data_IF_895664343787
#
_entry.id   IF_895664343787
#
_cell.length_a   1.000
_cell.length_b   1.000
_cell.length_c   1.000
_cell.angle_alpha   90.00
_cell.angle_beta   90.00
_cell.angle_gamma   90.00
#
_symmetry.space_group_name_H-M   'P 1'
#
loop_
_entity.id
_entity.type
_entity.pdbx_description
1 polymer ?
#
# COMPACT_ATOMS: atom_id res chain seq x y z
N UNK A 1 0.14 -39.05 27.70
CA UNK A 1 0.62 -37.56 27.84
C UNK A 1 1.94 -37.18 28.04
N UNK A 2 3.11 -38.82 28.09
CA UNK A 2 4.67 -38.37 27.80
C UNK A 2 4.53 -38.61 26.00
N UNK A 3 3.94 -39.34 25.84
CA UNK A 3 3.99 -39.64 23.51
C UNK A 3 3.32 -38.60 22.74
N UNK A 4 2.49 -37.93 23.59
CA UNK A 4 1.86 -36.37 22.93
C UNK A 4 2.75 -35.30 23.19
N UNK A 5 3.83 -35.44 24.02
CA UNK A 5 5.33 -34.13 24.76
C UNK A 5 5.74 -34.76 23.27
N UNK A 6 6.59 -35.87 23.04
CA UNK A 6 7.37 -36.14 22.17
C UNK A 6 7.26 -36.07 20.44
N UNK A 7 5.92 -35.91 19.83
CA UNK A 7 5.75 -35.24 18.82
C UNK A 7 5.94 -33.83 18.27
N UNK A 8 5.88 -32.97 19.79
CA UNK A 8 6.35 -31.84 19.28
C UNK A 8 7.34 -30.92 18.99
N UNK A 9 8.43 -31.93 19.79
CA UNK A 9 9.77 -32.21 19.63
C UNK A 9 10.69 -32.60 18.49
N UNK A 10 9.46 -32.88 17.25
CA UNK A 10 10.74 -33.46 16.29
C UNK A 10 10.11 -33.03 15.23
N UNK A 11 9.87 -31.56 14.90
CA UNK A 11 10.21 -30.52 13.94
C UNK A 11 11.77 -30.07 13.68
N UNK A 12 12.84 -30.92 12.54
CA UNK A 12 13.65 -30.99 12.79
C UNK A 12 14.24 -28.95 12.31
N UNK A 13 15.21 -28.79 12.47
CA UNK A 13 15.91 -27.34 12.39
C UNK A 13 15.55 -26.61 10.94
N UNK A 14 15.24 -27.74 9.45
CA UNK A 14 14.78 -27.67 8.30
C UNK A 14 13.36 -27.26 8.48
N UNK A 15 12.71 -28.18 9.22
CA UNK A 15 11.50 -27.68 8.67
C UNK A 15 10.52 -26.83 9.77
N UNK A 16 11.65 -26.65 10.76
CA UNK A 16 11.18 -25.26 11.50
C UNK A 16 11.25 -24.31 10.23
N UNK A 17 12.69 -24.70 9.91
CA UNK A 17 13.13 -22.93 9.00
C UNK A 17 11.86 -22.68 7.93
N UNK A 18 11.86 -24.07 7.40
CA UNK A 18 10.47 -24.18 6.10
C UNK A 18 8.91 -23.53 6.40
N UNK A 19 8.62 -24.24 7.78
CA UNK A 19 7.36 -23.68 8.07
C UNK A 19 7.51 -21.97 8.75
N UNK A 20 8.85 -21.24 9.30
CA UNK A 20 9.10 -19.95 9.47
C UNK A 20 9.46 -19.26 7.95
N UNK A 21 9.74 -20.02 7.09
CA UNK A 21 9.70 -19.34 5.66
C UNK A 21 8.51 -19.75 5.16
N UNK A 22 7.33 -20.20 5.07
CA UNK A 22 6.23 -19.77 4.70
C UNK A 22 5.32 -19.37 6.08
N UNK A 23 5.92 -18.13 6.95
CA UNK A 23 5.10 -17.48 7.79
C UNK A 23 5.85 -15.84 7.14
N UNK A 24 7.09 -16.13 6.82
CA UNK A 24 7.61 -14.39 6.69
C UNK A 24 7.77 -14.58 4.55
N UNK A 25 6.68 -13.79 4.43
CA UNK A 25 6.45 -13.46 3.40
C UNK A 25 7.60 -11.81 2.46
N UNK A 26 8.72 -11.69 2.51
CA UNK A 26 9.18 -10.31 1.78
C UNK A 26 9.47 -10.61 0.17
N UNK A 27 8.71 -9.18 -0.36
CA UNK A 27 9.08 -8.64 -1.83
C UNK A 27 9.76 -7.90 -1.41
N UNK A 28 11.01 -8.20 -2.10
CA UNK A 28 12.84 -7.43 -2.16
C UNK A 28 12.31 -6.25 -3.69
N UNK A 29 12.97 -5.52 -3.83
CA UNK A 29 13.01 -4.67 -5.28
C UNK A 29 11.67 -3.96 -5.37
N UNK A 30 10.66 -4.17 -4.47
CA UNK A 30 9.46 -3.73 -4.88
C UNK A 30 9.86 -1.95 -4.76
N UNK A 31 8.93 -1.08 -5.75
CA UNK A 31 9.81 0.18 -6.24
C UNK A 31 8.75 0.82 -5.24
N UNK A 32 9.86 2.06 -4.49
CA UNK A 32 9.36 3.22 -3.60
C UNK A 32 8.51 4.39 -4.04
N UNK A 33 7.75 5.09 -4.37
CA UNK A 33 6.87 5.95 -4.70
C UNK A 33 6.47 7.17 -3.69
N UNK A 34 7.10 8.40 -3.83
CA UNK A 34 6.14 9.10 -3.04
C UNK A 34 4.95 9.48 -3.49
N UNK A 35 3.75 9.86 -2.62
CA UNK A 35 2.67 10.60 -3.45
C UNK A 35 2.90 11.97 -4.12
N UNK A 36 3.70 12.66 -3.62
CA UNK A 36 4.38 13.69 -4.02
C UNK A 36 5.53 12.99 -4.81
N UNK A 37 6.14 14.21 -5.56
CA UNK A 37 7.65 13.73 -6.81
C UNK A 37 8.41 13.35 -6.05
N UNK A 38 9.07 14.02 -4.84
CA UNK A 38 10.33 14.02 -4.54
C UNK A 38 10.44 13.62 -2.62
N UNK A 39 10.68 12.25 -2.18
CA UNK A 39 10.64 12.08 -1.23
C UNK A 39 11.18 12.62 0.06
N UNK A 40 12.08 13.69 -0.47
CA UNK A 40 13.27 14.33 1.04
C UNK A 40 11.96 15.94 0.92
N UNK A 41 10.88 15.89 -0.27
CA UNK A 41 10.14 17.44 0.43
C UNK A 41 8.91 17.29 0.89
N UNK A 42 8.35 15.74 1.34
CA UNK A 42 7.13 15.42 2.11
C UNK A 42 7.15 15.96 3.71
N UNK A 43 8.48 15.61 4.29
CA UNK A 43 8.10 16.24 5.30
C UNK A 43 8.23 18.06 5.24
N UNK A 44 8.41 18.75 4.69
CA UNK A 44 8.40 20.06 4.23
C UNK A 44 6.61 20.22 4.11
N UNK A 45 6.27 19.48 2.99
CA UNK A 45 4.82 19.70 2.46
C UNK A 45 4.13 19.26 4.08
N UNK A 46 3.98 18.10 4.37
CA UNK A 46 3.32 18.01 5.19
C UNK A 46 3.47 19.17 6.90
N UNK A 47 4.50 19.16 7.11
CA UNK A 47 5.37 19.95 8.62
C UNK A 47 4.92 21.31 8.51
N UNK A 48 5.27 22.16 7.61
CA UNK A 48 5.77 23.18 7.11
C UNK A 48 4.37 23.94 6.11
N UNK A 49 3.30 23.51 5.65
CA UNK A 49 2.56 23.17 4.69
C UNK A 49 3.01 23.87 3.53
N UNK A 50 4.14 23.42 2.68
CA UNK A 50 4.54 24.17 1.72
C UNK A 50 3.91 24.10 0.56
N UNK A 51 3.93 24.74 -0.50
CA UNK A 51 3.40 23.85 -1.52
C UNK A 51 3.74 23.16 -2.19
N UNK A 52 3.65 21.95 -2.60
CA UNK A 52 4.16 20.90 -3.31
C UNK A 52 4.66 21.17 -4.53
N UNK A 53 3.87 22.36 -5.29
CA UNK A 53 4.53 22.30 -6.51
C UNK A 53 5.99 23.51 -6.45
N UNK A 54 6.58 23.60 -5.27
CA UNK A 54 7.50 24.06 -4.90
C UNK A 54 8.78 23.47 -5.27
N UNK A 55 8.22 21.64 -5.36
CA UNK A 55 9.30 20.92 -5.85
C UNK A 55 9.44 21.07 -7.64
N UNK A 56 10.88 20.88 -7.39
CA UNK A 56 11.44 21.08 -9.26
C UNK A 56 10.59 19.81 -10.27
N UNK A 57 10.59 18.88 -9.65
CA UNK A 57 10.36 17.32 -10.24
C UNK A 57 8.71 17.02 -9.73
N UNK A 58 7.94 17.98 -9.36
CA UNK A 58 6.33 17.83 -9.41
C UNK A 58 5.39 17.18 -10.77
N UNK A 59 6.21 17.52 -11.94
CA UNK A 59 6.02 17.29 -13.28
C UNK A 59 6.20 15.85 -13.64
N UNK A 60 7.16 15.23 -12.59
CA UNK A 60 7.53 13.91 -13.14
C UNK A 60 5.92 12.79 -13.16
N UNK A 61 4.73 12.82 -12.12
CA UNK A 61 3.98 12.58 -12.17
C UNK A 61 3.11 12.51 -13.00
N UNK A 62 3.41 13.40 -14.48
CA UNK A 62 2.88 13.54 -15.55
C UNK A 62 1.43 14.76 -15.66
N UNK A 63 1.93 15.72 -14.31
CA UNK A 63 0.58 16.74 -14.50
C UNK A 63 1.08 17.77 -15.12
N UNK A 64 0.23 18.33 -15.78
CA UNK A 64 0.56 19.93 -16.50
C UNK A 64 0.41 20.81 -15.81
N UNK A 65 -0.76 21.07 -15.45
CA UNK A 65 -1.48 22.13 -14.40
C UNK A 65 -0.74 21.95 -12.91
N UNK A 66 0.07 23.21 -12.44
CA UNK A 66 0.30 23.02 -11.12
C UNK A 66 -1.33 22.90 -9.89
N UNK A 67 -2.16 23.85 -10.07
CA UNK A 67 -3.10 23.22 -9.90
C UNK A 67 -3.90 22.40 -9.30
N UNK A 68 -3.76 21.51 -10.65
CA UNK A 68 -4.60 20.01 -10.73
C UNK A 68 -3.50 19.01 -9.71
N UNK A 69 -2.47 19.29 -9.65
CA UNK A 69 -1.27 18.63 -9.11
C UNK A 69 -1.47 18.75 -7.51
N UNK A 70 -1.11 20.29 -6.78
CA UNK A 70 -1.71 20.76 -5.63
C UNK A 70 -2.87 20.47 -5.26
N UNK A 71 -3.68 20.40 -6.17
CA UNK A 71 -5.51 19.45 -5.36
C UNK A 71 -5.23 17.89 -5.47
N UNK A 72 -4.73 17.16 -6.47
CA UNK A 72 -4.50 15.62 -6.40
C UNK A 72 -3.43 15.01 -5.81
N UNK A 73 -2.26 15.34 -5.61
CA UNK A 73 -1.15 15.19 -4.87
C UNK A 73 -1.11 14.56 -3.47
N UNK A 74 -2.31 15.43 -2.53
CA UNK A 74 -2.49 14.58 -1.48
C UNK A 74 -3.36 13.93 -0.81
N UNK A 75 -4.14 13.52 -2.41
CA UNK A 75 -4.90 11.99 -2.64
C UNK A 75 -4.69 10.86 -3.23
N UNK A 76 -3.49 10.71 -3.90
CA UNK A 76 -3.29 9.80 -4.57
C UNK A 76 -2.35 8.67 -3.48
N UNK A 77 -2.05 8.65 -2.53
CA UNK A 77 -1.75 7.66 -1.75
C UNK A 77 -1.93 6.23 -2.75
N UNK A 78 -3.09 5.68 -2.40
CA UNK A 78 -3.65 4.34 -2.96
C UNK A 78 -3.12 4.13 -4.70
N UNK A 79 -3.07 5.48 -5.34
CA UNK A 79 -2.99 5.35 -6.83
C UNK A 79 -1.17 5.05 -7.07
N UNK A 80 -0.59 5.25 -6.05
CA UNK A 80 0.68 5.58 -6.22
C UNK A 80 1.50 4.37 -5.18
N UNK A 81 0.64 3.77 -4.77
CA UNK A 81 0.82 2.60 -4.19
C UNK A 81 0.33 1.35 -4.79
N UNK A 82 -0.52 1.33 -6.14
CA UNK A 82 -0.82 0.72 -7.02
C UNK A 82 0.30 0.95 -8.29
N UNK A 83 1.03 1.93 -8.50
CA UNK A 83 2.08 2.02 -9.45
C UNK A 83 3.44 1.45 -9.08
N UNK A 84 3.69 1.13 -7.44
CA UNK A 84 4.74 1.01 -7.35
C UNK A 84 4.20 -1.00 -7.57
N UNK A 85 3.05 -1.11 -7.10
CA UNK A 85 2.80 -2.72 -7.49
C UNK A 85 2.84 -3.17 -8.70
N UNK A 86 2.22 -2.13 -9.80
CA UNK A 86 2.37 -2.31 -11.19
C UNK A 86 3.93 -2.45 -11.55
N UNK A 87 4.91 -1.40 -11.41
CA UNK A 87 6.28 -1.58 -11.49
C UNK A 87 6.91 -3.23 -11.15
N UNK A 88 6.47 -3.00 -9.84
CA UNK A 88 7.36 -4.21 -9.59
C UNK A 88 6.73 -5.72 -10.17
N UNK A 89 5.74 -5.39 -10.28
CA UNK A 89 5.36 -6.76 -11.40
C UNK A 89 5.57 -6.89 -12.72
N UNK A 90 6.29 -5.70 -13.70
CA UNK A 90 6.52 -5.40 -14.60
C UNK A 90 5.04 -4.82 -15.91
N UNK A 91 4.07 -4.98 -15.04
CA UNK A 91 2.61 -4.12 -16.07
C UNK A 91 3.04 -3.18 -16.30
N UNK A 92 3.25 -2.82 -17.59
CA UNK A 92 2.78 -1.53 -18.33
C UNK A 92 1.77 -0.72 -17.92
N UNK A 93 2.13 0.44 -17.72
CA UNK A 93 0.89 1.88 -16.97
C UNK A 93 1.59 2.63 -17.31
N UNK A 94 0.37 4.15 -17.96
CA UNK A 94 0.82 5.65 -17.77
C UNK A 94 1.28 6.23 -17.00
N UNK A 95 2.06 7.41 -17.06
CA UNK A 95 2.25 7.83 -15.73
C UNK A 95 0.86 8.69 -14.70
N UNK A 96 0.99 8.37 -13.71
CA UNK A 96 0.12 8.81 -12.24
C UNK A 96 -1.26 9.93 -12.83
N UNK A 97 -0.54 10.96 -13.63
CA UNK A 97 -1.68 12.00 -13.97
C UNK A 97 -3.06 11.11 -14.89
N UNK A 98 -2.11 10.55 -15.85
CA UNK A 98 -3.38 9.65 -16.57
C UNK A 98 -3.54 8.73 -16.03
N UNK A 99 -3.24 7.74 -15.00
CA UNK A 99 -4.01 7.05 -14.81
C UNK A 99 -5.12 7.27 -14.03
N UNK A 100 -4.64 8.97 -12.88
CA UNK A 100 -5.46 9.50 -12.53
C UNK A 100 -6.92 9.43 -13.35
N UNK A 101 -7.01 10.06 -14.30
CA UNK A 101 -7.68 10.59 -15.32
C UNK A 101 -8.64 9.41 -15.80
N UNK A 102 -8.07 8.05 -15.77
CA UNK A 102 -8.70 6.63 -16.05
C UNK A 102 -9.44 6.23 -14.76
N UNK A 103 -9.00 6.38 -13.94
CA UNK A 103 -9.54 5.74 -12.73
C UNK A 103 -10.99 6.48 -12.28
N UNK A 104 -10.73 8.38 -12.69
CA UNK A 104 -11.52 9.03 -12.19
C UNK A 104 -13.01 8.38 -13.24
N UNK A 105 -12.86 8.27 -14.24
CA UNK A 105 -13.93 7.87 -15.44
C UNK A 105 -14.72 6.51 -14.63
N UNK A 106 -13.83 5.73 -13.87
CA UNK A 106 -14.23 4.42 -13.28
C UNK A 106 -14.72 4.54 -12.72
N UNK A 107 -14.80 5.94 -11.68
CA UNK A 107 -15.79 6.16 -10.39
C UNK A 107 -14.82 6.00 -8.90
N UNK A 108 -13.48 5.85 -9.22
CA UNK A 108 -12.35 5.07 -8.47
C UNK A 108 -12.33 6.35 -7.10
N UNK A 109 -12.04 7.62 -7.79
CA UNK A 109 -12.20 8.48 -6.90
C UNK A 109 -13.34 9.13 -7.26
N UNK A 110 -14.38 10.10 -6.32
CA UNK A 110 -15.56 11.03 -6.60
C UNK A 110 -15.40 12.46 -6.05
N UNK A 111 -15.23 13.60 -7.05
CA UNK A 111 -15.58 14.81 -6.56
C UNK A 111 -16.68 15.13 -5.83
N UNK A 112 -16.84 15.38 -4.59
CA UNK A 112 -18.33 15.38 -3.98
C UNK A 112 -18.38 17.18 -4.09
N UNK A 113 -19.61 17.42 -3.80
CA UNK A 113 -20.12 19.04 -4.38
C UNK A 113 -19.78 20.18 -3.73
N UNK A 114 -18.97 19.65 -2.40
CA UNK A 114 -18.49 20.80 -1.59
C UNK A 114 -16.98 21.00 -1.96
N UNK A 115 -16.55 20.48 -2.96
CA UNK A 115 -15.43 20.39 -3.63
C UNK A 115 -13.58 19.72 -2.61
N UNK A 116 -14.57 18.36 -1.95
CA UNK A 116 -13.84 17.53 -1.68
C UNK A 116 -13.87 16.34 -2.29
N UNK A 117 -12.98 15.48 -2.00
CA UNK A 117 -12.97 14.28 -2.58
C UNK A 117 -12.97 13.09 -1.76
N UNK A 118 -13.87 11.95 -2.30
CA UNK A 118 -14.22 10.67 -1.40
C UNK A 118 -12.64 10.02 -1.52
N UNK A 119 -11.89 9.60 -0.89
CA UNK A 119 -10.93 8.60 -0.92
C UNK A 119 -11.04 7.60 -2.16
N UNK A 120 -10.21 7.05 -2.11
CA UNK A 120 -9.89 5.65 -3.17
C UNK A 120 -10.81 5.30 -2.97
N UNK A 121 -12.42 4.45 -3.59
CA UNK A 121 -12.95 3.65 -3.49
C UNK A 121 -12.77 2.54 -3.60
N UNK A 122 -12.91 1.12 -3.23
CA UNK A 122 -11.93 -0.11 -2.96
C UNK A 122 -13.02 -1.00 -4.49
N UNK A 123 -14.13 -0.86 -4.11
CA UNK A 123 -15.04 -1.59 -5.49
C UNK A 123 -15.09 -1.01 -6.81
N UNK A 124 -15.10 0.15 -7.11
CA UNK A 124 -14.44 0.90 -8.31
C UNK A 124 -13.01 0.31 -8.45
N UNK A 125 -12.05 0.63 -7.36
CA UNK A 125 -10.75 0.40 -7.92
C UNK A 125 -10.82 -0.91 -8.18
N UNK A 126 -11.38 -1.81 -7.59
CA UNK A 126 -10.53 -3.50 -7.31
C UNK A 126 -11.36 -3.87 -9.21
N UNK A 127 -12.72 -3.68 -9.57
CA UNK A 127 -13.19 -3.83 -10.83
C UNK A 127 -12.26 -2.90 -12.46
N UNK A 128 -12.00 -1.61 -11.82
CA UNK A 128 -11.09 -0.81 -12.87
C UNK A 128 -9.76 -1.58 -12.87
N UNK A 129 -8.98 -1.93 -11.88
CA UNK A 129 -7.67 -2.39 -11.49
C UNK A 129 -7.79 -3.95 -12.57
N UNK A 130 -8.84 -5.14 -12.55
CA UNK A 130 -8.65 -6.02 -13.25
C UNK A 130 -8.82 -5.67 -14.09
N UNK A 131 -9.94 -5.25 -14.91
CA UNK A 131 -10.06 -4.60 -16.19
C UNK A 131 -8.64 -4.09 -17.25
N UNK A 132 -8.09 -3.24 -16.78
CA UNK A 132 -6.80 -2.05 -17.12
C UNK A 132 -6.17 -3.00 -17.40
N UNK A 133 -5.47 -3.76 -16.10
CA UNK A 133 -3.98 -4.14 -15.47
C UNK A 133 -4.16 -5.44 -15.63
N UNK A 134 -5.27 -6.36 -15.71
CA UNK A 134 -5.18 -8.18 -14.92
C UNK A 134 -4.88 -7.88 -13.52
N UNK A 135 -4.97 -7.27 -12.78
CA UNK A 135 -4.75 -7.43 -11.40
C UNK A 135 -5.86 -7.73 -10.57
N UNK A 136 -5.87 -8.85 -10.19
CA UNK A 136 -7.43 -8.74 -9.14
C UNK A 136 -7.12 -8.39 -7.63
N UNK A 137 -8.17 -7.75 -7.47
CA UNK A 137 -8.17 -7.28 -6.23
C UNK A 137 -9.32 -7.72 -5.20
N UNK A 138 -8.97 -8.33 -4.37
CA UNK A 138 -9.85 -8.63 -2.83
C UNK A 138 -10.12 -7.54 -1.73
N UNK A 139 -11.02 -6.84 -1.70
CA UNK A 139 -11.84 -6.19 -0.68
C UNK A 139 -11.32 -6.65 0.84
N UNK A 140 -10.82 -5.90 1.82
CA UNK A 140 -10.93 -6.40 3.49
C UNK A 140 -11.24 -5.56 3.66
N UNK A 141 -12.57 -6.18 4.57
CA UNK A 141 -13.12 -5.03 5.37
C UNK A 141 -13.01 -5.97 7.09
N UNK A 142 -13.17 -4.97 8.13
CA UNK A 142 -12.85 -5.36 9.54
C UNK A 142 -11.87 -6.47 9.92
N UNK A 143 -10.99 -6.79 9.06
CA UNK A 143 -9.18 -7.51 9.71
C UNK A 143 -9.04 -6.48 10.22
N UNK A 144 -8.25 -7.79 11.33
CA UNK A 144 -7.13 -6.76 11.48
C UNK A 144 -5.57 -6.49 11.20
N UNK A 145 -4.51 -6.08 11.16
CA UNK A 145 -3.27 -6.43 10.66
C UNK A 145 -2.77 -7.45 10.33
N UNK A 146 -3.10 -8.59 11.28
CA UNK A 146 -2.73 -9.59 10.83
C UNK A 146 -3.28 -10.62 10.05
N UNK A 147 -4.31 -10.28 10.04
CA UNK A 147 -5.51 -11.14 8.82
C UNK A 147 -5.01 -10.23 7.42
N UNK A 148 -4.93 -8.95 7.78
CA UNK A 148 -4.47 -8.40 6.25
C UNK A 148 -2.92 -8.36 5.60
N UNK A 149 -2.14 -8.29 6.93
CA UNK A 149 -0.86 -8.73 6.13
C UNK A 149 -0.72 -10.40 5.80
N UNK A 150 -1.90 -11.07 6.44
CA UNK A 150 -1.75 -12.95 6.01
C UNK A 150 -1.91 -13.18 5.20
N UNK A 151 -2.80 -12.65 3.60
CA UNK A 151 -3.06 -12.47 2.48
C UNK A 151 -1.78 -12.06 1.59
N UNK A 152 -0.92 -11.74 2.27
CA UNK A 152 0.89 -11.35 1.27
C UNK A 152 0.95 -12.89 0.81
N UNK A 153 1.35 -13.22 -0.40
CA UNK A 153 1.39 -14.49 -1.16
C UNK A 153 2.65 -14.11 -2.28
N UNK A 154 3.59 -15.40 -2.76
CA UNK A 154 4.42 -14.74 -3.88
C UNK A 154 3.91 -14.06 -5.16
N UNK A 155 2.55 -13.63 -5.63
CA UNK A 155 2.17 -12.80 -6.14
C UNK A 155 1.19 -12.13 -5.85
N UNK A 156 1.10 -11.71 -4.66
CA UNK A 156 0.17 -10.58 -3.86
C UNK A 156 0.64 -10.09 -2.91
N UNK A 157 0.55 -8.76 -3.40
CA UNK A 157 0.53 -7.68 -2.23
C UNK A 157 -0.54 -6.98 -1.97
N UNK A 158 -0.33 -5.80 -0.31
CA UNK A 158 -1.57 -5.72 -0.34
C UNK A 158 -1.41 -4.11 0.41
N UNK A 159 -2.62 -3.41 -0.40
CA UNK A 159 -2.38 -2.12 -0.02
C UNK A 159 -4.08 -1.67 1.51
N UNK A 160 -3.41 -1.70 2.36
CA UNK A 160 -4.14 -1.05 3.52
C UNK A 160 -4.65 0.22 3.85
N UNK A 161 -5.65 0.79 4.87
CA UNK A 161 -5.86 1.66 4.94
C UNK A 161 -5.29 1.94 6.27
N UNK A 162 -4.83 3.38 6.65
CA UNK A 162 -3.79 3.51 7.82
C UNK A 162 -4.53 5.10 8.26
N UNK A 163 -4.03 5.29 9.30
CA UNK A 163 -4.41 7.10 10.00
C UNK A 163 -2.58 7.97 9.09
N UNK A 164 -2.74 8.57 8.61
CA UNK A 164 -1.50 9.62 7.87
C UNK A 164 -0.46 9.77 8.84
N UNK A 165 -0.86 9.64 10.46
CA UNK A 165 0.10 9.93 11.77
C UNK A 165 0.97 8.48 11.44
N UNK A 166 1.00 7.46 11.04
CA UNK A 166 1.66 6.55 10.57
C UNK A 166 3.19 7.13 9.99
N UNK A 167 3.50 8.12 10.18
CA UNK A 167 4.27 9.24 9.30
C UNK A 167 5.73 8.98 10.67
N UNK A 168 4.82 9.09 11.92
CA UNK A 168 5.33 9.43 13.25
C UNK A 168 4.78 7.97 14.18
N UNK A 169 5.49 6.98 13.97
CA UNK A 169 5.18 5.37 14.52
C UNK A 169 5.04 5.67 16.22
N UNK A 170 5.94 6.66 16.44
CA UNK A 170 6.54 6.84 18.20
C UNK A 170 5.46 7.65 18.65
N UNK A 171 4.33 8.52 17.78
CA UNK A 171 3.41 9.70 18.07
C UNK A 171 2.61 8.99 18.90
N UNK A 172 1.36 9.08 19.40
CA UNK A 172 0.04 8.99 19.74
C UNK A 172 -0.67 9.39 18.64
N UNK A 173 -1.62 8.30 18.50
CA UNK A 173 -2.73 8.21 16.86
C UNK A 173 -4.03 8.74 17.55
N UNK A 174 -4.88 9.30 17.12
CA UNK A 174 -5.93 9.30 17.56
C UNK A 174 -6.99 9.37 16.26
N UNK A 175 -7.15 9.12 15.07
CA UNK A 175 -7.56 8.95 13.90
C UNK A 175 -7.09 7.76 13.50
N UNK A 176 -8.22 7.07 12.56
CA UNK A 176 -8.39 6.11 11.76
C UNK A 176 -8.46 6.21 10.88
N UNK A 177 -7.70 5.75 9.43
CA UNK A 177 -7.89 5.80 8.11
C UNK A 177 -7.51 7.15 7.73
N UNK A 178 -8.32 7.06 6.23
CA UNK A 178 -7.84 8.39 5.53
C UNK A 178 -6.05 8.72 4.84
N UNK A 179 -5.91 7.48 4.68
CA UNK A 179 -4.49 7.20 4.19
C UNK A 179 -4.04 5.53 3.79
N UNK A 180 -3.50 5.69 2.35
CA UNK A 180 -3.09 4.04 2.07
C UNK A 180 -1.90 3.71 2.01
N UNK A 181 -1.45 2.99 2.62
CA UNK A 181 0.08 2.22 2.44
C UNK A 181 0.10 0.93 1.46
N UNK A 182 1.19 0.60 1.21
CA UNK A 182 1.05 -0.73 0.41
C UNK A 182 2.29 -1.30 1.58
N UNK A 183 1.91 -2.74 1.72
CA UNK A 183 2.39 -3.79 2.47
C UNK A 183 3.22 -4.38 1.74
N UNK A 184 4.88 -4.88 1.17
CA UNK A 184 5.36 -5.73 0.57
C UNK A 184 6.22 -7.13 1.43
N UNK A 185 5.87 -7.00 2.63
CA UNK A 185 6.07 -8.19 3.18
C UNK A 185 5.57 -8.38 4.53
N UNK A 186 5.78 -9.41 5.38
CA UNK A 186 5.36 -9.61 6.67
C UNK A 186 6.04 -10.67 7.15
N UNK A 187 6.05 -10.73 8.52
CA UNK A 187 7.19 -11.67 9.46
C UNK A 187 6.21 -12.19 10.39
N UNK A 188 6.61 -13.12 11.63
CA UNK A 188 5.88 -13.30 12.62
C UNK A 188 5.67 -12.27 13.71
N UNK A 189 6.64 -10.82 13.35
CA UNK A 189 6.66 -9.77 14.58
C UNK A 189 5.89 -8.71 13.68
N UNK A 190 5.79 -8.43 12.53
CA UNK A 190 5.42 -7.21 11.61
C UNK A 190 4.84 -7.40 10.39
N UNK A 191 5.48 -6.28 9.86
CA UNK A 191 5.69 -5.83 8.41
C UNK A 191 6.05 -5.12 7.44
N UNK A 192 6.57 -5.17 6.40
CA UNK A 192 7.56 -4.34 5.82
C UNK A 192 6.21 -3.28 4.52
N UNK A 193 6.64 -2.52 4.64
CA UNK A 193 5.51 -1.33 3.59
C UNK A 193 6.48 -0.35 3.08
N UNK A 194 5.82 0.43 1.77
CA UNK A 194 5.73 1.58 1.44
C UNK A 194 4.70 2.66 2.26
N UNK A 195 5.17 3.56 2.50
CA UNK A 195 4.50 5.20 2.94
C UNK A 195 4.54 6.18 1.76
N UNK A 196 3.48 5.96 0.52
CA UNK A 196 3.88 7.43 -0.60
C UNK A 196 4.23 8.46 0.47
N UNK A 197 3.37 8.38 1.57
CA UNK A 197 3.00 10.24 2.16
C UNK A 197 4.32 10.56 3.57
N UNK A 198 5.30 9.41 4.06
CA UNK A 198 6.06 9.11 4.97
C UNK A 198 7.09 9.89 4.80
N UNK A 199 7.51 10.45 5.63
CA UNK A 199 8.75 10.84 5.97
C UNK A 199 9.95 9.99 6.59
N UNK A 200 11.21 10.25 6.35
CA UNK A 200 12.24 9.10 6.73
C UNK A 200 12.47 8.94 8.74
N UNK A 201 12.40 7.45 8.75
CA UNK A 201 13.02 6.79 7.85
C UNK A 201 11.57 5.95 7.39
N UNK A 202 10.00 6.64 7.79
CA UNK A 202 9.51 5.35 7.49
C UNK A 202 8.29 5.63 6.02
N UNK A 203 9.36 6.02 4.85
CA UNK A 203 9.12 6.47 3.49
C UNK A 203 9.15 5.33 2.65
N UNK A 204 9.94 4.29 2.53
CA UNK A 204 10.34 3.52 1.90
C UNK A 204 11.02 2.07 2.54
N UNK A 205 10.46 1.09 2.18
CA UNK A 205 10.91 -0.78 2.51
C UNK A 205 10.61 -0.53 4.42
N UNK A 206 9.97 0.53 5.00
CA UNK A 206 9.99 0.50 6.29
C UNK A 206 9.28 -0.77 6.74
N UNK A 207 9.74 -1.18 8.64
CA UNK A 207 9.36 -2.31 9.12
C UNK A 207 8.27 -1.42 10.15
N UNK A 208 7.50 -2.15 10.80
CA UNK A 208 7.00 -1.91 11.88
C UNK A 208 6.39 -2.68 12.50
N UNK A 209 6.60 -3.39 13.71
CA UNK A 209 5.78 -3.88 14.46
C UNK A 209 4.20 -4.20 14.46
N UNK A 210 3.63 -5.73 14.50
CA UNK A 210 2.13 -5.49 14.74
C UNK A 210 1.56 -4.56 15.34
N UNK A 211 1.61 -4.72 16.50
CA UNK A 211 1.32 -3.67 17.90
C UNK A 211 1.04 -2.44 17.69
N UNK A 212 2.06 -2.04 17.00
CA UNK A 212 2.50 -0.84 16.37
C UNK A 212 1.29 -0.25 14.95
N UNK A 213 1.36 -1.14 14.03
CA UNK A 213 1.21 -0.77 12.68
C UNK A 213 -0.69 -0.77 13.27
N UNK A 214 -1.35 -1.56 14.52
CA UNK A 214 -2.50 -1.88 14.49
C UNK A 214 -2.80 -0.57 15.16
N UNK A 215 -1.96 0.43 15.87
CA UNK A 215 -2.95 1.81 16.19
C UNK A 215 -3.23 2.68 15.36
N UNK A 216 -2.51 2.40 14.25
CA UNK A 216 -2.97 3.47 12.64
C UNK A 216 -3.64 2.75 12.05
N UNK A 217 -3.96 1.24 12.09
CA UNK A 217 -5.04 0.53 11.37
C UNK A 217 -6.02 0.11 10.58
N UNK A 218 -6.93 0.87 9.82
CA UNK A 218 -8.29 1.59 9.54
C UNK A 218 -9.11 -0.08 9.59
N UNK A 219 -8.29 -1.32 9.91
CA UNK A 219 -9.00 -2.38 9.78
C UNK A 219 -9.62 -2.92 8.26
N UNK A 220 -8.94 -2.01 7.22
CA UNK A 220 -9.84 -2.43 5.75
C UNK A 220 -8.04 -2.38 5.17
N UNK A 221 -8.58 -2.55 4.14
CA UNK A 221 -7.71 -2.63 2.70
C UNK A 221 -8.00 -3.55 1.52
N UNK A 222 -7.21 -3.95 0.64
CA UNK A 222 -7.16 -4.40 -0.52
C UNK A 222 -5.99 -5.21 -0.95
N UNK A 223 -6.57 -6.61 -1.00
CA UNK A 223 -5.20 -7.65 -1.69
C UNK A 223 -4.76 -7.02 -2.90
N UNK A 224 -3.69 -7.23 -3.53
CA UNK A 224 -3.69 -7.40 -5.28
C UNK A 224 -2.87 -8.70 -5.20
N UNK A 225 -3.41 -9.01 -6.01
CA UNK A 225 -2.83 -10.32 -7.22
C UNK A 225 -2.68 -10.47 -8.45
N UNK A 226 -1.51 -10.45 -8.90
CA UNK A 226 -0.76 -10.36 -10.18
C UNK A 226 -1.42 -12.09 -11.10
N UNK A 227 -2.98 -11.88 -11.77
CA UNK A 227 -3.11 -12.89 -12.61
C UNK A 227 -2.20 -13.48 -13.54
N UNK A 228 -1.01 -14.25 -13.23
CA UNK A 228 -0.56 -15.11 -15.01
C UNK A 228 -1.67 -15.74 -15.60
N UNK A 229 -1.29 -15.75 -16.89
CA UNK A 229 -2.02 -16.37 -17.90
C UNK A 229 -2.19 -17.82 -17.54
N UNK A 230 -1.58 -18.27 -16.74
CA UNK A 230 -1.31 -19.77 -16.11
C UNK A 230 -2.33 -20.24 -15.53
N UNK A 231 -3.15 -19.05 -14.47
CA UNK A 231 -4.40 -19.76 -14.13
C UNK A 231 -5.76 -19.47 -14.56
N UNK A 232 -5.85 -19.38 -16.08
CA UNK A 232 -7.24 -19.16 -16.91
C UNK A 232 -7.33 -20.75 -17.41
N UNK A 233 -7.05 -21.67 -16.58
CA UNK A 233 -7.08 -22.67 -17.34
C UNK A 233 -7.38 -23.72 -16.47
N UNK A 234 -8.89 -23.62 -15.72
CA UNK A 234 -9.29 -24.94 -15.66
C UNK A 234 -11.26 -24.25 -14.96
#
# INVERSE_FOLDING_TARGET
>A
MQALREQAAELGSGQRRALAHEREIRHFGVPYYSQWASPEWVERIVEDDIDPCDDPAWRASGFAQPDEYRFWAKRLCGLTCFESALDYWGIEHAPRAAMLQDALRHGVYRIREDGGVDGLIYHPFAAWAEAAYGVRVEVMTDEDIQASAARLAADTLAIVSVSPEIRYPERANASQGGHLILLHGRSEGGVWFHNPSGVAPYQADAWLPYDTMARFHARRGMALTRVTEDGLAD
#
